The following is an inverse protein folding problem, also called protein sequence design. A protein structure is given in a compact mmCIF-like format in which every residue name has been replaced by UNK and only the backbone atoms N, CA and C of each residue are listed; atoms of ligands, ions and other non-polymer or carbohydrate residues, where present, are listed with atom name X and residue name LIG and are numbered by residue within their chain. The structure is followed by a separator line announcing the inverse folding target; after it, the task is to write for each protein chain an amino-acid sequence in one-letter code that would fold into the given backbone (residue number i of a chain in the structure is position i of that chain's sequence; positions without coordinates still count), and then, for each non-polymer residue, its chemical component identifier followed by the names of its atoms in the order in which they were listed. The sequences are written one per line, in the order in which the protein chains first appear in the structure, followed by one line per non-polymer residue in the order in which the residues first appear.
data_IF_655415960908
#
_entry.id   IF_655415960908
#
_cell.length_a   1.000
_cell.length_b   1.000
_cell.length_c   1.000
_cell.angle_alpha   90.00
_cell.angle_beta   90.00
_cell.angle_gamma   90.00
#
_symmetry.space_group_name_H-M   'P 1'
#
loop_
_entity.id
_entity.type
_entity.pdbx_description
1 polymer ?
#
# COMPACT_ATOMS: atom_id res chain seq x y z
N UNK A 1 -13.55 -15.04 27.52
CA UNK A 1 -13.89 -15.43 26.03
C UNK A 1 -15.05 -14.90 25.32
N UNK A 2 -16.07 -14.51 25.24
CA UNK A 2 -17.00 -13.65 24.48
C UNK A 2 -16.65 -12.35 23.85
N UNK A 3 -15.84 -11.60 24.68
CA UNK A 3 -15.35 -10.34 24.02
C UNK A 3 -14.00 -10.58 23.24
N UNK A 4 -13.31 -11.84 23.60
CA UNK A 4 -11.94 -12.09 22.43
C UNK A 4 -12.45 -12.97 21.46
N UNK A 5 -13.94 -13.13 21.83
CA UNK A 5 -14.35 -13.99 20.11
C UNK A 5 -14.80 -13.09 19.10
N UNK A 6 -15.15 -11.79 19.70
CA UNK A 6 -15.57 -10.61 19.03
C UNK A 6 -14.66 -10.01 18.88
N UNK A 7 -13.57 -9.38 19.39
CA UNK A 7 -12.33 -8.75 18.62
C UNK A 7 -12.15 -9.70 17.59
N UNK A 8 -11.95 -11.19 17.77
CA UNK A 8 -11.91 -11.53 16.10
C UNK A 8 -11.88 -11.17 15.13
N UNK A 9 -13.72 -11.81 15.30
CA UNK A 9 -14.04 -11.41 14.11
C UNK A 9 -14.35 -10.11 13.75
N UNK A 10 -14.27 -9.10 14.44
CA UNK A 10 -13.98 -7.64 13.89
C UNK A 10 -12.89 -7.82 13.36
N UNK A 11 -11.43 -8.34 14.22
CA UNK A 11 -10.48 -7.97 13.24
C UNK A 11 -10.58 -8.66 11.92
N UNK A 12 -11.20 -9.77 11.59
CA UNK A 12 -11.62 -10.45 10.56
C UNK A 12 -12.48 -9.76 9.41
N UNK A 13 -13.19 -9.33 9.98
CA UNK A 13 -14.36 -8.27 8.77
C UNK A 13 -13.16 -7.01 8.92
N UNK A 14 -12.53 -6.28 9.36
CA UNK A 14 -11.66 -5.09 9.14
C UNK A 14 -10.85 -5.68 8.18
N UNK A 15 -9.94 -6.55 8.01
CA UNK A 15 -9.42 -7.18 7.46
C UNK A 15 -9.49 -7.46 6.21
N UNK A 16 -11.05 -8.09 5.88
CA UNK A 16 -11.59 -8.91 4.68
C UNK A 16 -11.98 -7.33 3.93
N UNK A 17 -12.66 -6.57 4.62
CA UNK A 17 -12.82 -4.72 4.49
C UNK A 17 -11.36 -4.31 3.55
N UNK A 18 -9.93 -4.71 3.82
CA UNK A 18 -9.05 -3.91 3.71
C UNK A 18 -8.48 -4.96 1.80
N UNK A 19 -8.68 -6.23 2.32
CA UNK A 19 -8.51 -6.63 1.32
C UNK A 19 -9.05 -6.40 0.13
N UNK A 20 -10.38 -6.51 0.30
CA UNK A 20 -11.31 -6.22 -0.94
C UNK A 20 -10.80 -4.40 -1.57
N UNK A 21 -10.39 -3.80 -0.51
CA UNK A 21 -10.38 -2.49 -0.87
C UNK A 21 -8.79 -2.86 -1.74
N UNK A 22 -7.48 -3.44 -0.96
CA UNK A 22 -6.49 -3.56 -1.66
C UNK A 22 -6.21 -4.07 -2.91
N UNK A 23 -7.55 -5.01 -3.22
CA UNK A 23 -7.53 -5.73 -4.65
C UNK A 23 -8.57 -4.62 -5.43
N UNK A 24 -9.05 -4.18 -5.25
CA UNK A 24 -9.82 -3.15 -6.12
C UNK A 24 -8.18 -2.01 -6.55
N UNK A 25 -7.74 -1.71 -5.11
CA UNK A 25 -6.98 -0.41 -5.78
C UNK A 25 -6.00 -1.20 -6.19
N UNK A 26 -5.28 -2.29 -6.71
CA UNK A 26 -4.34 -2.37 -7.35
C UNK A 26 -4.83 -3.04 -8.97
N UNK A 27 -5.92 -3.52 -8.97
CA UNK A 27 -6.74 -3.64 -10.02
C UNK A 27 -6.98 -1.87 -10.93
N UNK A 28 -7.40 -1.44 -10.41
CA UNK A 28 -7.79 -0.21 -10.90
C UNK A 28 -6.79 0.59 -11.11
N UNK A 29 -5.16 0.59 -10.49
CA UNK A 29 -4.06 1.03 -11.01
C UNK A 29 -3.31 0.18 -12.47
N UNK A 30 -3.46 -0.78 -12.21
CA UNK A 30 -3.05 -1.33 -13.64
C UNK A 30 -4.23 -1.40 -14.59
N UNK A 31 -5.23 -1.34 -14.52
CA UNK A 31 -6.46 -0.75 -15.95
C UNK A 31 -6.58 0.08 -16.14
N UNK A 32 -6.03 1.12 -15.55
CA UNK A 32 -5.64 2.17 -16.00
C UNK A 32 -4.45 2.69 -16.44
N UNK A 33 -3.37 1.78 -16.10
CA UNK A 33 -2.11 2.00 -16.58
C UNK A 33 -1.98 1.27 -18.10
N UNK A 34 -2.42 0.08 -18.48
CA UNK A 34 -3.22 -0.45 -19.29
C UNK A 34 -3.80 -0.22 -20.42
N UNK A 35 -4.84 0.36 -20.09
CA UNK A 35 -5.57 1.15 -20.83
C UNK A 35 -5.03 2.32 -21.23
N UNK A 36 -4.70 3.41 -20.60
CA UNK A 36 -3.81 4.40 -21.45
C UNK A 36 -2.55 4.21 -22.15
N UNK A 37 -1.67 2.86 -22.01
CA UNK A 37 -1.00 2.54 -22.46
C UNK A 37 -1.44 2.31 -24.13
N UNK A 38 -2.07 1.98 -24.06
CA UNK A 38 -2.76 1.52 -25.40
C UNK A 38 -3.38 2.19 -26.32
N UNK A 39 -3.65 3.33 -25.52
CA UNK A 39 -3.84 4.95 -26.19
C UNK A 39 -2.65 5.34 -26.79
N UNK A 40 -1.23 4.84 -26.09
CA UNK A 40 -0.30 5.63 -26.82
C UNK A 40 0.68 6.56 -26.17
N UNK A 41 -0.04 6.23 -24.32
CA UNK A 41 0.67 7.43 -23.69
C UNK A 41 1.81 6.25 -23.14
N UNK A 42 2.97 7.26 -23.41
CA UNK A 42 4.14 7.36 -22.76
C UNK A 42 4.87 6.97 -21.43
N UNK A 43 5.48 5.80 -20.84
CA UNK A 43 5.33 5.32 -19.32
C UNK A 43 5.81 6.85 -18.37
N UNK A 44 6.54 7.58 -18.67
CA UNK A 44 6.10 9.50 -18.31
C UNK A 44 4.70 10.06 -17.73
N UNK A 45 4.18 10.06 -18.94
CA UNK A 45 2.67 10.47 -18.94
C UNK A 45 2.03 9.65 -17.83
N UNK A 46 2.58 8.18 -18.30
CA UNK A 46 1.31 7.12 -17.53
C UNK A 46 1.58 7.51 -15.71
N UNK A 47 3.20 7.99 -15.69
CA UNK A 47 3.07 8.22 -14.26
C UNK A 47 2.08 9.81 -13.57
N UNK A 48 2.14 10.21 -14.30
CA UNK A 48 1.54 11.80 -14.07
C UNK A 48 -0.17 11.30 -13.99
N UNK A 49 -0.36 10.34 -13.93
CA UNK A 49 -2.04 9.48 -13.91
C UNK A 49 -2.34 9.69 -12.70
N UNK A 50 -1.12 9.54 -11.98
CA UNK A 50 -1.21 8.52 -10.71
C UNK A 50 -0.36 10.01 -9.06
N UNK A 51 -0.18 11.02 -9.62
CA UNK A 51 0.46 12.32 -9.41
C UNK A 51 -0.34 12.95 -8.28
N UNK A 52 -1.38 13.18 -8.36
CA UNK A 52 -2.58 13.65 -7.63
C UNK A 52 -2.66 12.26 -6.49
N UNK A 53 -2.81 11.09 -6.51
CA UNK A 53 -3.23 9.93 -5.81
C UNK A 53 -1.70 9.64 -4.65
N UNK A 54 -0.78 9.98 -5.10
CA UNK A 54 0.13 10.21 -4.00
C UNK A 54 0.49 11.44 -3.30
N UNK A 55 -0.06 12.96 -3.86
CA UNK A 55 0.17 14.05 -3.14
C UNK A 55 -1.24 13.94 -2.75
N UNK A 56 -2.41 13.44 -2.33
CA UNK A 56 -3.53 13.54 -1.46
C UNK A 56 -3.01 12.56 -1.11
N UNK A 57 -2.86 11.63 -1.04
CA UNK A 57 -1.90 10.13 -0.18
C UNK A 57 -1.35 11.25 1.34
N UNK A 58 -0.33 11.81 1.11
CA UNK A 58 0.27 12.19 1.87
C UNK A 58 -0.34 13.11 3.04
N UNK A 59 -1.30 13.97 2.34
CA UNK A 59 -2.26 15.07 3.62
C UNK A 59 -3.01 14.03 4.13
N UNK A 60 -3.51 13.01 3.32
CA UNK A 60 -4.55 12.18 3.95
C UNK A 60 -4.05 11.35 5.16
N UNK A 61 -2.96 10.92 5.05
CA UNK A 61 -2.15 9.98 6.04
C UNK A 61 -1.90 10.74 7.21
N UNK A 62 -1.87 11.93 7.57
CA UNK A 62 -1.48 12.99 8.16
C UNK A 62 -3.02 13.58 9.06
N UNK A 63 -4.23 13.75 8.04
CA UNK A 63 -5.40 13.87 8.51
C UNK A 63 -6.14 13.15 8.91
N UNK A 64 -5.93 11.70 7.91
CA UNK A 64 -6.83 10.79 8.50
C UNK A 64 -7.03 10.10 10.15
N UNK A 65 -5.65 10.03 10.64
CA UNK A 65 -5.65 10.25 12.07
C UNK A 65 -6.36 10.86 13.13
N UNK A 66 -6.22 12.08 12.60
CA UNK A 66 -7.01 13.53 13.33
C UNK A 66 -8.83 13.15 13.34
N UNK A 67 -9.32 12.84 11.78
CA UNK A 67 -10.13 12.40 11.59
C UNK A 67 -11.26 11.32 12.14
N UNK A 68 -10.63 10.16 12.47
CA UNK A 68 -11.00 8.85 13.05
C UNK A 68 -10.82 9.07 14.53
N UNK A 69 -9.78 10.16 15.57
CA UNK A 69 -10.02 10.34 16.56
C UNK A 69 -11.69 10.82 17.03
N UNK A 70 -11.86 11.83 15.91
CA UNK A 70 -13.40 12.92 16.28
C UNK A 70 -14.81 11.66 15.85
N UNK A 71 -14.36 11.01 14.89
CA UNK A 71 -15.98 10.58 13.98
C UNK A 71 -15.47 8.91 14.54
N UNK A 72 -14.86 8.14 14.68
CA UNK A 72 -14.33 6.89 15.24
C UNK A 72 -13.60 6.13 13.64
N UNK A 73 -12.88 5.10 14.01
CA UNK A 73 -12.21 4.32 13.47
C UNK A 73 -13.02 3.65 11.72
N UNK A 74 -14.23 2.99 12.71
CA UNK A 74 -15.49 2.28 11.49
C UNK A 74 -15.93 3.25 10.88
N UNK A 75 -16.21 4.35 10.94
CA UNK A 75 -16.55 5.20 10.12
C UNK A 75 -15.58 5.58 9.06
N UNK A 76 -14.21 6.08 9.96
CA UNK A 76 -13.29 6.24 8.63
C UNK A 76 -13.23 4.92 7.36
N UNK A 77 -13.41 4.00 8.11
CA UNK A 77 -13.15 2.68 7.04
C UNK A 77 -14.21 2.80 6.68
N UNK A 78 -15.58 3.02 6.57
CA UNK A 78 -16.91 3.05 5.65
C UNK A 78 -16.58 4.30 4.79
N UNK A 79 -15.93 5.41 5.27
CA UNK A 79 -16.18 6.42 4.21
C UNK A 79 -14.79 6.35 3.34
N UNK A 80 -13.50 5.60 3.73
CA UNK A 80 -12.68 5.36 2.87
C UNK A 80 -13.27 4.47 1.75
N UNK A 81 -14.07 3.26 1.82
CA UNK A 81 -14.33 2.39 1.03
C UNK A 81 -15.69 3.06 0.15
N UNK A 82 -16.37 3.92 0.87
CA UNK A 82 -17.18 5.09 -0.13
C UNK A 82 -16.93 5.47 -1.28
N UNK A 83 -15.73 6.42 -0.72
CA UNK A 83 -15.12 7.14 -1.71
C UNK A 83 -14.43 6.58 -2.97
N UNK A 84 -13.52 5.12 -2.61
CA UNK A 84 -13.10 4.53 -3.47
C UNK A 84 -14.15 4.27 -4.39
N UNK A 85 -15.49 3.64 -4.09
CA UNK A 85 -16.73 2.94 -5.00
C UNK A 85 -17.15 4.45 -5.63
N UNK A 86 -17.38 5.42 -5.01
CA UNK A 86 -17.37 7.04 -5.90
C UNK A 86 -16.53 7.39 -6.91
N UNK A 87 -14.76 6.92 -6.77
CA UNK A 87 -13.87 7.30 -7.58
C UNK A 87 -14.13 6.10 -8.81
N UNK A 88 -14.43 4.33 -8.68
CA UNK A 88 -14.51 3.79 -9.31
C UNK A 88 -15.84 4.54 -10.37
N UNK A 89 -17.06 4.75 -9.80
CA UNK A 89 -17.71 5.47 -10.23
C UNK A 89 -17.71 6.26 -11.34
N UNK A 90 -17.42 7.22 -10.61
CA UNK A 90 -16.83 8.89 -11.58
C UNK A 90 -15.93 8.50 -12.87
N UNK A 91 -14.78 7.46 -12.78
CA UNK A 91 -14.18 7.12 -13.42
C UNK A 91 -14.99 6.35 -14.81
N UNK A 92 -15.98 6.11 -14.87
CA UNK A 92 -16.49 5.40 -15.69
C UNK A 92 -17.34 5.88 -16.88
N UNK A 93 -17.33 7.88 -16.14
CA UNK A 93 -17.81 8.94 -16.99
C UNK A 93 -16.59 9.35 -17.87
N UNK A 94 -15.28 8.76 -17.99
CA UNK A 94 -14.82 8.98 -19.27
C UNK A 94 -14.95 9.02 -20.29
N UNK A 95 -15.14 9.82 -21.21
CA UNK A 95 -15.65 10.29 -22.44
C UNK A 95 -14.17 10.23 -23.29
N UNK A 96 -14.16 8.99 -24.49
CA UNK A 96 -13.36 8.81 -25.44
C UNK A 96 -13.34 10.32 -26.59
N UNK A 97 -14.49 10.76 -26.67
CA UNK A 97 -14.47 12.28 -27.39
C UNK A 97 -13.62 13.01 -26.77
N UNK A 98 -13.08 12.82 -25.29
CA UNK A 98 -12.75 14.49 -24.76
C UNK A 98 -11.05 14.60 -24.99
N UNK A 99 -10.01 16.07 -25.28
CA UNK A 99 -8.93 16.05 -25.66
C UNK A 99 -8.16 14.98 -24.71
N UNK A 100 -7.01 14.94 -24.71
CA UNK A 100 -5.79 14.30 -24.14
C UNK A 100 -5.73 15.06 -23.15
N UNK A 101 -5.77 16.23 -22.80
CA UNK A 101 -5.68 17.20 -21.60
C UNK A 101 -6.54 16.74 -20.45
N UNK A 102 -7.53 16.78 -21.28
CA UNK A 102 -9.15 16.79 -20.21
C UNK A 102 -9.10 15.36 -19.84
N UNK A 103 -9.04 14.55 -20.07
CA UNK A 103 -8.90 13.00 -19.82
C UNK A 103 -7.99 12.57 -18.87
N UNK A 104 -6.59 13.24 -18.72
CA UNK A 104 -5.49 13.38 -18.24
C UNK A 104 -6.06 13.77 -16.92
N UNK A 105 -6.37 15.28 -17.00
CA UNK A 105 -7.09 16.06 -15.98
C UNK A 105 -7.81 15.28 -15.23
N UNK A 106 -9.11 15.01 -15.22
CA UNK A 106 -10.33 13.78 -14.74
C UNK A 106 -9.52 12.77 -14.46
N UNK A 107 -8.31 11.96 -15.06
CA UNK A 107 -8.24 10.47 -14.20
C UNK A 107 -7.22 11.29 -12.80
N UNK A 108 -6.37 12.22 -13.73
CA UNK A 108 -5.79 12.27 -12.02
C UNK A 108 -6.61 12.82 -10.85
N UNK A 109 -7.58 13.82 -11.21
CA UNK A 109 -8.25 14.05 -10.19
C UNK A 109 -9.20 12.83 -9.51
N UNK A 110 -9.82 11.87 -10.60
CA UNK A 110 -10.49 10.79 -9.33
C UNK A 110 -9.54 9.59 -9.26
N UNK A 111 -8.27 9.74 -9.92
CA UNK A 111 -6.93 9.03 -9.31
C UNK A 111 -6.51 9.47 -7.81
N UNK A 112 -6.58 10.77 -7.34
CA UNK A 112 -6.38 11.46 -5.94
C UNK A 112 -7.51 11.63 -5.18
N UNK A 113 -8.87 11.12 -5.84
CA UNK A 113 -9.72 10.86 -4.70
C UNK A 113 -9.91 9.30 -4.31
N UNK A 114 -9.25 8.15 -5.23
CA UNK A 114 -8.85 6.98 -4.98
C UNK A 114 -7.72 6.89 -3.82
N UNK A 115 -6.56 7.60 -3.78
CA UNK A 115 -5.67 8.32 -3.34
C UNK A 115 -6.16 8.49 -1.42
N UNK A 116 -6.95 9.29 -1.45
CA UNK A 116 -7.91 9.46 -0.04
C UNK A 116 -8.73 8.47 -0.02
N UNK A 117 -9.61 7.73 -0.61
CA UNK A 117 -10.08 6.44 0.26
C UNK A 117 -9.13 5.69 0.65
N UNK A 118 -8.11 5.34 -0.31
CA UNK A 118 -6.68 4.22 0.60
C UNK A 118 -6.41 4.88 1.18
N UNK A 119 -6.38 5.76 1.74
CA UNK A 119 -5.02 6.16 2.96
C UNK A 119 -6.16 6.19 4.44
N UNK A 120 -7.37 6.55 3.90
CA UNK A 120 -8.49 6.77 5.75
C UNK A 120 -8.60 5.35 5.44
N UNK A 121 -8.44 4.34 4.61
CA UNK A 121 -8.92 2.55 4.66
C UNK A 121 -7.87 2.23 5.54
N UNK A 122 -6.97 2.40 4.82
CA UNK A 122 -5.26 2.00 5.42
C UNK A 122 -5.44 2.46 6.99
N UNK A 123 -5.32 3.56 7.51
CA UNK A 123 -5.41 4.15 8.32
C UNK A 123 -6.24 3.47 9.74
N UNK A 124 -7.72 3.62 9.47
CA UNK A 124 -8.23 2.78 10.05
C UNK A 124 -7.77 1.57 10.50
N UNK A 125 -8.04 0.58 9.30
CA UNK A 125 -7.73 -1.31 9.56
C UNK A 125 -6.35 -0.76 9.91
N UNK A 126 -5.03 0.04 10.08
CA UNK A 126 -4.09 -0.75 10.90
C UNK A 126 -4.04 -0.22 12.68
N UNK A 127 -5.14 0.84 12.44
CA UNK A 127 -5.22 1.27 13.66
C UNK A 127 -5.83 0.45 14.56
N UNK A 128 -6.80 -0.11 14.08
CA UNK A 128 -7.70 -1.10 14.94
C UNK A 128 -6.66 -2.87 15.07
N UNK A 129 -6.10 -3.04 14.40
CA UNK A 129 -5.31 -4.06 15.19
C UNK A 129 -4.69 -3.40 16.49
N UNK A 130 -4.10 -2.87 16.74
CA UNK A 130 -4.03 -2.10 18.29
C UNK A 130 -4.85 -2.71 19.53
N UNK A 131 -6.24 -2.38 18.62
CA UNK A 131 -7.49 -1.76 19.68
C UNK A 131 -7.93 -3.51 19.72
N UNK A 132 -7.89 -4.63 18.98
CA UNK A 132 -8.72 -5.61 18.35
C UNK A 132 -7.69 -6.76 19.19
N UNK A 133 -6.37 -6.36 18.99
CA UNK A 133 -5.17 -8.07 19.43
C UNK A 133 -5.58 -8.03 20.65
N UNK A 134 -5.67 -9.38 21.05
CA UNK A 134 -5.26 -9.75 22.09
C UNK A 134 -4.08 -9.30 23.00
N UNK A 135 -4.12 -9.33 24.49
CA UNK A 135 -2.76 -8.30 25.07
C UNK A 135 -2.30 -9.72 25.52
N UNK A 136 -1.56 -10.65 24.57
CA UNK A 136 -0.69 -12.28 24.31
C UNK A 136 0.11 -11.66 24.00
N UNK A 137 1.59 -12.45 24.42
CA UNK A 137 2.95 -11.68 24.17
C UNK A 137 2.98 -12.57 22.99
N UNK A 138 3.50 -11.64 22.06
CA UNK A 138 4.26 -11.92 20.36
C UNK A 138 2.32 -11.81 19.35
N UNK A 139 1.07 -11.61 20.15
CA UNK A 139 -0.11 -11.75 19.42
C UNK A 139 -0.03 -10.44 18.25
N UNK A 140 -0.09 -9.02 19.24
CA UNK A 140 -0.05 -8.36 18.24
C UNK A 140 1.24 -8.35 16.54
N UNK A 141 2.18 -8.93 16.89
CA UNK A 141 3.43 -9.00 16.28
C UNK A 141 2.59 -9.78 15.33
N UNK A 142 2.38 -10.87 15.40
CA UNK A 142 1.31 -11.86 14.51
C UNK A 142 0.67 -11.19 13.65
N UNK A 143 -0.71 -10.25 14.24
CA UNK A 143 -1.88 -9.75 13.77
C UNK A 143 -1.19 -8.69 12.52
N UNK A 144 -0.72 -7.62 13.49
CA UNK A 144 0.20 -7.02 11.89
C UNK A 144 0.98 -7.24 11.07
N UNK A 145 2.03 -8.12 11.36
CA UNK A 145 2.59 -8.96 9.95
C UNK A 145 0.99 -9.60 8.74
N UNK A 146 0.82 -10.04 9.69
CA UNK A 146 -0.34 -10.84 8.86
C UNK A 146 -1.50 -9.72 7.90
N UNK A 147 -1.87 -9.15 8.75
CA UNK A 147 -2.63 -7.80 8.08
C UNK A 147 -2.02 -6.92 6.56
N UNK A 148 -0.53 -6.77 7.42
CA UNK A 148 0.77 -5.90 6.12
C UNK A 148 0.60 -6.74 5.40
N UNK A 149 1.20 -7.99 5.54
CA UNK A 149 1.80 -8.97 4.51
C UNK A 149 0.30 -9.76 3.39
N UNK A 150 -0.23 -9.88 4.26
CA UNK A 150 -1.66 -10.20 3.35
C UNK A 150 -2.08 -9.43 2.33
N UNK A 151 -2.59 -7.90 2.94
CA UNK A 151 -3.11 -6.69 1.95
C UNK A 151 -2.16 -6.30 0.65
N UNK A 152 -0.66 -6.49 0.97
CA UNK A 152 0.42 -6.39 0.19
C UNK A 152 0.38 -7.37 -1.14
N UNK A 153 -0.18 -8.94 -0.68
CA UNK A 153 -0.21 -9.76 -1.33
C UNK A 153 -1.24 -9.65 -2.51
N UNK A 154 -2.70 -9.93 -1.77
CA UNK A 154 -4.06 -9.12 -2.41
C UNK A 154 -3.67 -8.42 -3.58
N UNK A 155 -2.94 -6.72 -2.99
CA UNK A 155 -2.69 -5.75 -4.09
C UNK A 155 -1.85 -6.72 -4.96
N UNK A 156 -1.00 -7.15 -4.90
CA UNK A 156 -0.19 -7.69 -6.40
C UNK A 156 -1.06 -8.69 -7.22
N UNK A 157 -1.79 -9.80 -6.57
CA UNK A 157 -3.36 -10.00 -7.04
C UNK A 157 -4.23 -8.81 -7.81
N UNK A 158 -4.71 -8.16 -7.17
CA UNK A 158 -5.02 -6.88 -7.86
C UNK A 158 -4.48 -6.61 -9.13
N UNK A 159 -3.33 -6.35 -9.56
CA UNK A 159 -2.19 -5.74 -10.61
C UNK A 159 -3.30 -6.95 -11.68
N UNK A 160 -2.73 -8.66 -11.34
CA UNK A 160 -3.04 -9.65 -12.21
C UNK A 160 -4.68 -9.35 -12.91
N UNK A 161 -5.07 -9.14 -11.84
CA UNK A 161 -6.70 -9.55 -12.04
C UNK A 161 -7.18 -8.13 -12.59
N UNK A 162 -6.43 -6.62 -12.54
CA UNK A 162 -6.99 -5.52 -13.29
C UNK A 162 -6.57 -5.76 -14.86
N UNK A 163 -5.57 -6.48 -15.29
CA UNK A 163 -5.15 -6.75 -16.87
C UNK A 163 -6.22 -7.88 -17.01
N UNK A 164 -6.16 -9.07 -16.16
CA UNK A 164 -7.30 -9.74 -16.84
C UNK A 164 -9.00 -9.08 -17.17
N UNK A 165 -9.09 -8.34 -16.17
CA UNK A 165 -10.39 -7.61 -16.48
C UNK A 165 -10.81 -6.68 -17.92
N UNK A 166 -9.53 -5.91 -17.84
CA UNK A 166 -9.26 -5.22 -19.18
C UNK A 166 -9.69 -5.96 -20.27
N UNK A 167 -8.88 -7.22 -19.97
CA UNK A 167 -8.66 -7.80 -21.67
C UNK A 167 -10.16 -8.62 -21.53
N UNK A 168 -10.88 -8.78 -21.12
CA UNK A 168 -12.14 -10.04 -21.10
C UNK A 168 -13.14 -9.25 -21.22
N UNK A 169 -13.36 -8.05 -19.80
CA UNK A 169 -14.64 -7.34 -19.95
C UNK A 169 -14.54 -5.86 -19.91
N UNK A 170 -13.48 -5.52 -20.51
CA UNK A 170 -12.83 -4.43 -20.70
C UNK A 170 -13.13 -2.86 -19.84
N UNK A 171 -12.68 -1.66 -20.06
CA UNK A 171 -12.29 -0.72 -19.41
C UNK A 171 -13.79 -0.52 -17.88
N UNK A 172 -14.83 0.18 -18.84
CA UNK A 172 -15.87 0.47 -17.66
C UNK A 172 -16.37 -0.56 -17.33
N UNK A 173 -17.00 -1.58 -18.05
CA UNK A 173 -17.64 -2.82 -17.33
C UNK A 173 -16.82 -3.33 -16.18
N UNK A 174 -15.22 -3.33 -15.67
CA UNK A 174 -14.22 -3.90 -14.88
C UNK A 174 -14.33 -2.99 -13.57
N UNK A 175 -14.38 -1.31 -14.06
CA UNK A 175 -14.58 -0.49 -13.20
C UNK A 175 -16.16 -0.28 -12.35
N UNK A 176 -17.15 -0.96 -12.82
CA UNK A 176 -18.68 -1.09 -12.25
C UNK A 176 -18.52 -2.46 -11.83
N UNK A 177 -17.49 -3.52 -12.17
CA UNK A 177 -17.87 -4.97 -11.46
C UNK A 177 -16.91 -4.88 -10.13
N UNK A 178 -15.82 -4.03 -10.01
CA UNK A 178 -14.84 -3.42 -8.99
C UNK A 178 -16.13 -3.08 -7.77
N UNK A 179 -16.87 -1.57 -8.46
CA UNK A 179 -17.51 -0.84 -7.76
C UNK A 179 -18.24 -1.91 -6.74
N UNK A 180 -19.07 -2.53 -7.55
CA UNK A 180 -19.79 -3.81 -7.07
C UNK A 180 -19.64 -4.55 -6.25
N UNK A 181 -18.77 -4.79 -6.17
CA UNK A 181 -17.51 -6.30 -5.11
C UNK A 181 -17.73 -5.09 -3.91
N UNK A 182 -17.28 -4.07 -3.61
CA UNK A 182 -16.87 -2.73 -2.99
C UNK A 182 -18.20 -2.50 -2.42
N UNK A 183 -18.90 -2.48 -2.55
CA UNK A 183 -20.69 -2.03 -2.14
C UNK A 183 -21.18 -3.43 -1.65
N UNK A 184 -20.79 -4.73 -1.88
CA UNK A 184 -21.14 -5.99 -1.22
C UNK A 184 -20.58 -5.67 -0.03
N UNK A 185 -18.81 -5.71 0.09
CA UNK A 185 -18.10 -5.36 1.47
C UNK A 185 -18.84 -4.25 2.36
N UNK A 186 -18.89 -2.99 1.62
CA UNK A 186 -19.80 -1.85 2.82
C UNK A 186 -20.98 -2.74 3.20
N UNK A 187 -21.59 -3.29 2.64
CA UNK A 187 -23.05 -3.81 3.54
C UNK A 187 -22.62 -5.28 4.24
N UNK A 188 -21.52 -5.82 3.77
CA UNK A 188 -21.45 -6.74 4.71
C UNK A 188 -20.86 -6.17 6.34
N UNK A 189 -19.88 -5.05 6.08
CA UNK A 189 -19.25 -4.55 7.21
C UNK A 189 -20.06 -3.57 7.73
N UNK A 190 -20.95 -2.86 7.62
CA UNK A 190 -22.47 -2.19 7.87
C UNK A 190 -22.84 -2.94 8.89
N UNK A 191 -23.56 -4.08 8.67
CA UNK A 191 -24.85 -5.05 8.88
C UNK A 191 -23.29 -6.04 10.48
N UNK A 192 -22.37 -5.93 10.04
CA UNK A 192 -21.71 -7.01 11.03
C UNK A 192 -20.36 -6.24 11.72
N UNK A 193 -20.07 -5.26 11.68
CA UNK A 193 -19.11 -4.54 12.42
C UNK A 193 -20.22 -3.52 13.33
N UNK A 194 -20.74 -3.68 14.04
CA UNK A 194 -21.79 -3.08 14.78
C UNK A 194 -21.01 -2.18 15.63
N UNK A 195 -19.69 -2.42 16.65
CA UNK A 195 -19.31 -1.67 17.89
C UNK A 195 -18.29 -0.84 17.27
N UNK A 196 -17.94 0.56 17.20
CA UNK A 196 -16.89 1.13 17.49
C UNK A 196 -16.27 0.63 18.17
N UNK A 197 -15.08 0.23 17.78
CA UNK A 197 -13.88 -0.16 19.31
C UNK A 197 -13.27 0.61 19.52
N UNK A 198 -13.41 1.81 18.62
CA UNK A 198 -12.18 3.46 18.98
C UNK A 198 -12.98 3.90 20.23
N UNK A 199 -11.96 4.74 21.15
CA UNK A 199 -12.64 5.92 22.01
C UNK A 199 -12.19 7.29 21.01
N UNK A 200 -13.84 7.81 20.66
CA UNK A 200 -13.85 8.74 20.22
C UNK A 200 -13.32 9.85 21.11
N UNK A 201 -13.12 11.08 20.60
CA UNK A 201 -13.37 12.66 21.66
C UNK A 201 -12.87 13.79 19.98
N UNK A 202 -14.25 13.96 20.11
CA UNK A 202 -14.62 15.04 19.31
C UNK A 202 -13.80 16.03 19.90
N UNK A 203 -13.44 16.91 20.74
CA UNK A 203 -12.67 17.89 20.90
C UNK A 203 -11.53 17.83 20.53
N UNK A 204 -10.35 16.83 20.05
CA UNK A 204 -8.73 16.89 19.47
C UNK A 204 -8.95 17.59 18.46
N UNK A 205 -7.83 18.20 19.38
CA UNK A 205 -6.82 19.80 18.24
C UNK A 205 -6.05 19.30 16.97
N UNK A 206 -5.77 19.40 16.18
CA UNK A 206 -5.09 19.36 14.96
C UNK A 206 -3.55 19.44 15.45
N UNK A 207 -2.92 20.41 16.17
CA UNK A 207 -1.76 19.71 16.81
C UNK A 207 -1.10 18.84 17.65
N UNK A 208 -2.48 18.18 18.39
CA UNK A 208 -2.24 16.55 18.60
C UNK A 208 -1.90 15.73 17.50
N UNK A 209 -2.04 15.52 16.41
CA UNK A 209 -1.66 14.85 15.35
C UNK A 209 0.25 14.67 15.52
N UNK A 210 0.98 15.77 15.84
CA UNK A 210 1.94 15.63 16.08
C UNK A 210 2.88 14.71 17.51
N UNK A 211 3.33 13.95 17.04
CA UNK A 211 3.42 12.85 18.27
C UNK A 211 4.90 13.36 19.08
N UNK A 212 4.12 13.30 20.87
CA UNK A 212 5.15 14.19 21.57
C UNK A 212 6.17 12.75 21.64
N UNK A 213 5.99 11.53 21.34
CA UNK A 213 7.00 10.12 21.75
C UNK A 213 8.19 10.22 21.20
N UNK A 214 9.10 10.25 21.50
CA UNK A 214 10.60 10.01 20.53
C UNK A 214 11.04 8.83 19.90
N UNK A 215 10.45 8.07 20.52
CA UNK A 215 10.41 6.75 20.18
C UNK A 215 9.69 6.68 18.52
N UNK A 216 8.32 7.16 18.66
CA UNK A 216 7.76 7.48 17.51
C UNK A 216 8.34 8.06 16.41
N UNK A 217 8.75 9.47 16.76
CA UNK A 217 9.74 10.39 16.28
C UNK A 217 10.89 9.83 15.38
N UNK A 218 11.38 9.16 16.19
CA UNK A 218 12.92 8.41 15.42
C UNK A 218 12.30 7.41 14.73
N UNK A 219 11.08 6.46 14.73
CA UNK A 219 10.88 5.67 13.98
C UNK A 219 10.29 6.03 12.57
N UNK A 220 9.71 7.24 12.97
CA UNK A 220 8.68 7.91 11.35
C UNK A 220 10.18 8.56 10.97
N UNK A 221 10.83 9.47 11.23
CA UNK A 221 11.98 9.42 10.28
C UNK A 221 13.15 8.40 9.77
N UNK A 222 13.28 7.26 10.35
CA UNK A 222 13.63 5.90 9.47
C UNK A 222 12.64 5.35 8.83
N UNK A 223 11.12 6.00 8.98
CA UNK A 223 10.28 5.52 7.75
C UNK A 223 10.59 6.16 6.72
N UNK A 224 10.66 7.53 6.59
CA UNK A 224 10.78 9.00 5.26
C UNK A 224 12.13 7.84 4.45
N UNK A 225 13.49 7.69 5.15
CA UNK A 225 14.89 7.21 4.34
C UNK A 225 14.12 5.69 4.22
N UNK A 226 13.87 4.57 5.09
CA UNK A 226 13.25 3.42 4.27
C UNK A 226 12.65 3.29 2.86
N UNK A 227 11.98 4.06 3.08
CA UNK A 227 10.68 3.98 1.92
C UNK A 227 10.62 4.62 0.70
N UNK A 228 11.78 5.87 1.44
CA UNK A 228 12.06 6.60 -0.19
C UNK A 228 13.22 6.19 -0.93
N UNK A 229 14.49 5.30 -0.07
CA UNK A 229 15.63 4.37 -0.84
C UNK A 229 14.84 3.51 -1.55
N UNK A 230 13.33 3.10 -0.99
CA UNK A 230 12.86 1.59 -1.90
C UNK A 230 12.21 2.29 -3.02
N UNK A 231 11.55 2.85 -2.87
CA UNK A 231 10.46 3.79 -4.30
C UNK A 231 11.27 4.54 -5.44
N UNK A 232 12.88 5.01 -5.17
CA UNK A 232 13.61 5.28 -5.81
C UNK A 232 14.35 4.25 -6.75
N UNK A 233 14.31 3.18 -5.92
CA UNK A 233 14.55 1.90 -6.76
C UNK A 233 13.52 1.25 -7.73
N UNK A 234 12.61 0.83 -6.90
CA UNK A 234 11.26 -0.12 -6.94
C UNK A 234 10.29 0.70 -8.29
N UNK A 235 10.12 2.08 -8.30
CA UNK A 235 9.18 2.78 -8.48
C UNK A 235 9.92 3.62 -9.83
N UNK A 236 11.15 3.95 -9.73
CA UNK A 236 11.98 4.92 -10.78
C UNK A 236 12.92 4.05 -11.27
N UNK A 237 13.89 3.53 -10.80
CA UNK A 237 15.39 2.84 -10.99
C UNK A 237 15.05 1.96 -12.13
N UNK A 238 14.39 0.69 -11.10
CA UNK A 238 13.76 -0.52 -12.22
C UNK A 238 12.97 -0.36 -13.02
N UNK A 239 11.86 0.18 -13.74
CA UNK A 239 10.64 0.41 -14.52
C UNK A 239 12.07 0.69 -15.52
N UNK A 240 13.00 1.63 -15.50
CA UNK A 240 13.73 2.02 -16.75
C UNK A 240 14.79 1.41 -16.94
N UNK A 241 15.46 0.86 -15.84
CA UNK A 241 16.64 -0.20 -16.44
C UNK A 241 15.87 -1.53 -16.86
N UNK A 242 14.89 -2.23 -16.15
CA UNK A 242 14.17 -3.21 -17.15
C UNK A 242 13.72 -2.79 -19.09
N UNK A 243 13.21 -1.24 -18.59
CA UNK A 243 12.62 -1.11 -20.11
C UNK A 243 13.37 -0.65 -21.24
N UNK A 244 14.36 -0.50 -20.71
CA UNK A 244 15.94 -0.23 -21.24
C UNK A 244 16.84 -1.39 -21.89
N UNK A 245 16.61 -2.55 -21.24
CA UNK A 245 17.29 -3.85 -21.03
C UNK A 245 15.91 -4.81 -22.35
N UNK A 246 14.59 -4.25 -22.02
CA UNK A 246 13.51 -5.64 -22.52
C UNK A 246 13.24 -5.14 -24.33
N UNK A 247 13.36 -3.70 -24.37
CA UNK A 247 13.04 -3.21 -25.32
C UNK A 247 14.03 -2.42 -26.28
N UNK A 248 13.87 -2.81 -27.89
CA UNK A 248 14.44 -2.09 -28.90
C UNK A 248 13.82 -1.02 -29.58
N UNK A 249 12.78 -0.33 -28.59
CA UNK A 249 12.36 0.98 -29.04
C UNK A 249 10.90 1.22 -30.19
N UNK A 250 10.92 -0.56 -30.55
CA UNK A 250 9.92 -0.53 -31.58
C UNK A 250 8.28 -0.67 -30.35
N UNK A 251 7.23 -0.82 -31.28
CA UNK A 251 6.36 -0.50 -30.69
C UNK A 251 5.58 -1.86 -30.02
N UNK A 252 6.16 -3.10 -30.84
CA UNK A 252 5.46 -4.40 -30.40
C UNK A 252 6.21 -4.87 -29.06
N UNK A 253 7.84 -4.56 -29.01
CA UNK A 253 8.56 -4.75 -27.97
C UNK A 253 8.61 -4.26 -26.94
N UNK A 254 7.99 -2.85 -26.72
CA UNK A 254 7.81 -2.28 -26.06
C UNK A 254 6.27 -2.17 -25.41
N UNK A 255 5.36 -3.17 -25.97
CA UNK A 255 4.34 -3.71 -25.66
C UNK A 255 4.51 -4.86 -24.59
N UNK A 256 5.46 -5.82 -25.42
CA UNK A 256 5.93 -7.13 -24.38
C UNK A 256 6.53 -6.79 -23.14
N UNK A 257 7.69 -5.55 -23.47
CA UNK A 257 8.37 -4.82 -21.93
C UNK A 257 7.22 -4.68 -21.19
N UNK A 258 6.44 -3.71 -21.26
CA UNK A 258 5.10 -3.44 -20.53
C UNK A 258 4.30 -4.33 -19.48
N UNK A 259 4.47 -5.73 -20.54
CA UNK A 259 3.60 -6.49 -19.78
C UNK A 259 4.40 -7.77 -19.02
N UNK A 260 5.36 -7.95 -19.21
CA UNK A 260 6.79 -8.22 -18.77
C UNK A 260 7.44 -7.37 -17.54
N UNK A 261 7.71 -5.89 -16.96
CA UNK A 261 7.76 -4.99 -16.27
C UNK A 261 6.48 -5.16 -14.83
N UNK A 262 5.27 -4.97 -15.84
CA UNK A 262 3.82 -5.38 -14.86
C UNK A 262 3.43 -6.56 -14.20
N UNK A 263 4.12 -7.66 -14.53
CA UNK A 263 3.90 -9.07 -14.09
C UNK A 263 4.88 -9.77 -13.22
N UNK A 264 6.36 -8.82 -13.36
CA UNK A 264 7.36 -9.11 -12.08
C UNK A 264 6.94 -8.19 -11.31
N UNK A 265 6.40 -6.85 -11.33
CA UNK A 265 6.15 -6.09 -10.23
C UNK A 265 4.91 -6.42 -9.29
N UNK A 266 4.20 -7.62 -10.07
CA UNK A 266 2.96 -7.90 -9.23
C UNK A 266 3.66 -9.26 -8.57
N UNK A 267 4.16 -10.23 -9.10
CA UNK A 267 4.97 -11.14 -8.54
C UNK A 267 5.51 -10.87 -7.55
N UNK A 268 6.66 -9.75 -7.63
CA UNK A 268 7.38 -9.50 -6.33
C UNK A 268 6.32 -8.67 -5.25
N UNK A 269 5.41 -8.06 -5.13
CA UNK A 269 4.49 -7.75 -4.47
C UNK A 269 3.57 -8.81 -3.98
N UNK A 270 2.93 -9.85 -4.51
CA UNK A 270 2.93 -10.88 -3.95
C UNK A 270 3.93 -11.31 -3.34
N UNK A 271 5.36 -11.92 -3.46
CA UNK A 271 6.25 -12.44 -2.88
C UNK A 271 6.57 -11.45 -1.14
N UNK A 272 6.84 -10.20 -1.69
CA UNK A 272 7.25 -9.27 -0.63
C UNK A 272 5.81 -9.77 0.39
N UNK A 273 4.89 -9.50 0.16
CA UNK A 273 3.46 -9.67 1.24
C UNK A 273 3.43 -11.21 1.99
N UNK A 274 4.06 -12.04 1.18
CA UNK A 274 4.00 -13.38 1.69
C UNK A 274 4.96 -13.38 2.72
N UNK A 275 5.69 -12.96 2.47
CA UNK A 275 7.57 -12.74 3.64
C UNK A 275 6.77 -11.80 4.31
N UNK A 276 6.72 -10.46 4.67
CA UNK A 276 6.20 -9.90 5.85
C UNK A 276 4.95 -10.44 6.57
N UNK A 277 4.19 -10.96 5.96
CA UNK A 277 2.74 -12.32 6.22
C UNK A 277 3.84 -13.40 7.54
N UNK A 278 4.95 -14.00 6.96
CA UNK A 278 5.38 -14.83 7.85
C UNK A 278 6.93 -14.28 8.90
N UNK A 279 7.15 -12.80 8.75
CA UNK A 279 7.98 -12.10 9.29
C UNK A 279 8.19 -12.30 10.85
N UNK A 280 7.30 -12.94 11.49
CA UNK A 280 7.12 -13.30 13.33
C UNK A 280 7.69 -14.09 13.04
N UNK A 281 7.55 -16.03 12.52
CA UNK A 281 8.68 -16.87 11.94
C UNK A 281 9.60 -16.84 12.16
N UNK A 282 9.91 -15.85 11.40
CA UNK A 282 11.34 -15.76 10.76
C UNK A 282 12.38 -15.34 11.46
N UNK A 283 11.67 -14.02 12.64
CA UNK A 283 12.66 -13.35 13.51
C UNK A 283 12.64 -13.73 14.88
N UNK A 284 11.78 -14.80 15.43
CA UNK A 284 11.68 -15.17 16.71
C UNK A 284 11.23 -14.39 17.81
N UNK A 285 9.61 -13.82 17.73
CA UNK A 285 9.40 -13.05 18.17
C UNK A 285 9.88 -12.53 20.04
N UNK A 286 10.74 -13.22 20.21
CA UNK A 286 11.64 -12.78 21.64
C UNK A 286 12.59 -11.64 22.05
N UNK A 287 13.47 -10.94 20.53
CA UNK A 287 14.26 -10.41 21.04
C UNK A 287 14.68 -9.34 19.39
N UNK A 288 13.75 -8.37 20.47
CA UNK A 288 13.57 -7.04 18.95
C UNK A 288 14.70 -6.15 18.55
N UNK A 289 15.38 -5.77 19.47
CA UNK A 289 16.24 -4.48 19.49
C UNK A 289 17.40 -4.34 18.24
N UNK A 290 18.02 -6.05 19.09
CA UNK A 290 19.36 -6.19 17.91
C UNK A 290 19.43 -6.75 16.70
N UNK A 291 17.94 -7.67 16.32
CA UNK A 291 17.38 -7.40 15.03
C UNK A 291 16.81 -6.86 14.70
N UNK A 292 16.63 -5.89 14.53
CA UNK A 292 16.10 -4.55 14.09
C UNK A 292 16.85 -3.78 13.21
N UNK A 293 18.46 -3.62 14.17
CA UNK A 293 19.80 -3.36 13.86
C UNK A 293 20.48 -4.16 12.60
N UNK A 294 20.14 -5.16 12.73
CA UNK A 294 20.51 -6.21 11.83
C UNK A 294 20.11 -6.01 10.52
N UNK A 295 18.92 -6.42 10.34
CA UNK A 295 17.67 -6.17 9.37
C UNK A 295 18.17 -4.94 8.94
N UNK A 296 18.12 -3.96 9.23
CA UNK A 296 18.28 -2.49 8.73
C UNK A 296 19.64 -2.60 8.08
N UNK A 297 20.89 -3.11 8.65
CA UNK A 297 22.21 -2.78 8.15
C UNK A 297 22.12 -4.22 6.95
N UNK A 298 21.19 -5.25 6.75
CA UNK A 298 21.36 -6.02 5.72
C UNK A 298 20.95 -5.23 4.61
N UNK A 299 20.00 -4.13 4.62
CA UNK A 299 19.91 -3.73 3.92
C UNK A 299 20.68 -2.42 2.81
N UNK A 300 21.65 -2.00 3.20
CA UNK A 300 22.82 -1.65 3.07
C UNK A 300 23.95 -2.30 1.93
N UNK A 301 23.84 -4.00 2.53
CA UNK A 301 24.63 -4.50 1.63
C UNK A 301 24.43 -4.76 0.32
N UNK A 302 22.98 -5.41 -0.46
CA UNK A 302 21.95 -5.21 -1.22
C UNK A 302 22.57 -4.00 -2.45
N UNK A 303 22.51 -2.99 -2.11
CA UNK A 303 22.72 -2.02 -3.74
C UNK A 303 24.31 -2.03 -3.42
N UNK A 304 24.81 -1.65 -2.36
CA UNK A 304 26.30 -1.86 -2.75
C UNK A 304 26.95 -3.05 -3.24
N UNK A 305 26.12 -4.48 -3.28
CA UNK A 305 26.94 -5.50 -4.04
C UNK A 305 26.13 -5.69 -5.32
N UNK A 306 25.08 -4.63 -5.79
CA UNK A 306 24.75 -4.68 -7.26
C UNK A 306 25.66 -3.58 -7.40
N UNK A 307 26.01 -2.59 -6.85
CA UNK A 307 27.00 -1.48 -7.48
C UNK A 307 28.26 -2.30 -8.11
N UNK A 308 28.46 -2.97 -7.29
CA UNK A 308 29.89 -3.53 -7.51
C UNK A 308 29.67 -4.81 -8.81
N UNK A 309 28.83 -5.61 -8.94
CA UNK A 309 28.33 -6.41 -9.41
C UNK A 309 28.13 -5.34 -11.02
N UNK A 310 27.48 -4.55 -11.12
CA UNK A 310 27.57 -3.59 -12.39
C UNK A 310 28.72 -3.54 -12.98
N UNK A 311 29.83 -3.95 -12.10
CA UNK A 311 30.89 -3.15 -13.10
C UNK A 311 31.76 -4.62 -13.39
N UNK A 312 31.83 -5.64 -12.60
CA UNK A 312 32.18 -6.74 -12.95
C UNK A 312 31.64 -7.85 -13.76
N UNK A 313 30.27 -7.66 -13.73
CA UNK A 313 29.66 -8.53 -14.04
C UNK A 313 28.42 -8.04 -15.40
N UNK A 314 28.74 -7.27 -16.28
CA UNK A 314 28.28 -6.96 -17.35
C UNK A 314 27.43 -7.59 -18.05
N UNK A 315 27.89 -8.66 -18.74
CA UNK A 315 27.10 -9.60 -19.42
C UNK A 315 25.72 -10.29 -18.65
N UNK A 316 25.96 -10.65 -17.05
CA UNK A 316 24.88 -11.05 -16.30
C UNK A 316 24.64 -10.04 -15.42
N UNK A 317 24.41 -8.79 -15.40
CA UNK A 317 24.07 -8.42 -14.84
C UNK A 317 22.17 -7.91 -14.75
N UNK A 318 21.53 -8.36 -16.04
CA UNK A 318 19.89 -8.04 -15.89
C UNK A 318 19.66 -9.56 -15.15
N UNK A 319 20.62 -10.77 -14.96
CA UNK A 319 19.95 -11.93 -13.84
C UNK A 319 20.33 -11.57 -13.00
N UNK A 320 21.07 -11.04 -12.26
CA UNK A 320 22.04 -10.69 -10.81
C UNK A 320 21.38 -9.77 -10.38
N UNK A 321 20.73 -8.27 -11.24
CA UNK A 321 19.70 -7.88 -10.83
C UNK A 321 18.24 -8.10 -10.42
N UNK A 322 17.95 -8.81 -11.23
CA UNK A 322 16.58 -9.84 -10.93
C UNK A 322 16.76 -10.88 -9.42
N UNK A 323 17.51 -10.72 -9.15
CA UNK A 323 18.08 -11.73 -8.15
C UNK A 323 18.11 -11.19 -6.96
N UNK A 324 18.84 -10.15 -7.16
CA UNK A 324 19.31 -9.18 -5.79
C UNK A 324 17.72 -8.66 -5.67
N UNK A 325 17.02 -8.40 -6.55
CA UNK A 325 15.79 -7.59 -6.04
C UNK A 325 14.94 -8.42 -5.12
N UNK A 326 15.04 -9.88 -5.65
CA UNK A 326 14.53 -10.98 -4.33
C UNK A 326 14.84 -10.97 -3.23
N UNK A 327 16.17 -11.07 -3.17
CA UNK A 327 16.64 -10.61 -1.82
C UNK A 327 16.32 -9.52 -0.97
N UNK A 328 16.56 -8.39 -1.61
CA UNK A 328 16.10 -7.18 -1.59
C UNK A 328 14.84 -6.96 -0.71
N UNK A 329 13.73 -7.79 -1.48
CA UNK A 329 12.34 -7.66 -1.49
C UNK A 329 12.47 -8.34 -0.06
N UNK A 330 12.75 -9.51 0.09
CA UNK A 330 12.82 -10.12 1.47
C UNK A 330 13.48 -9.75 2.69
N UNK A 331 14.93 -9.12 2.51
CA UNK A 331 15.21 -7.87 3.84
C UNK A 331 14.53 -6.89 3.96
N UNK A 332 14.12 -6.27 2.86
CA UNK A 332 13.14 -5.38 2.99
C UNK A 332 11.48 -5.58 3.54
N UNK A 333 10.92 -6.91 3.38
CA UNK A 333 9.93 -6.88 4.06
C UNK A 333 9.91 -7.31 5.66
N UNK A 334 11.02 -8.32 5.80
CA UNK A 334 11.44 -8.09 6.80
C UNK A 334 11.29 -6.91 8.14
N UNK A 335 11.59 -6.07 7.47
CA UNK A 335 12.00 -4.47 8.32
C UNK A 335 11.08 -3.90 7.96
N UNK A 336 9.96 -3.97 6.96
CA UNK A 336 8.49 -2.95 6.95
C UNK A 336 7.64 -3.92 7.82
N UNK A 337 7.90 -5.06 8.45
CA UNK A 337 7.13 -5.61 8.86
C UNK A 337 7.86 -5.47 10.60
N UNK A 338 8.62 -5.13 11.40
CA UNK A 338 9.13 -4.60 12.20
C UNK A 338 8.68 -3.36 12.45
N UNK A 339 9.07 -2.46 11.29
CA UNK A 339 8.37 -0.93 11.72
C UNK A 339 7.19 -1.12 11.76
N UNK A 340 6.08 -1.93 11.09
CA UNK A 340 4.83 -2.22 10.78
C UNK A 340 4.47 -2.12 12.88
N UNK A 341 4.85 -3.14 13.03
CA UNK A 341 4.93 -3.59 14.72
C UNK A 341 5.15 -2.61 15.75
N UNK A 342 6.73 -1.94 15.25
CA UNK A 342 6.81 -0.74 16.19
C UNK A 342 6.13 0.36 16.42
N UNK A 343 5.39 0.82 15.45
CA UNK A 343 4.22 1.72 15.75
C UNK A 343 3.40 1.63 16.42
N UNK A 344 3.16 0.31 16.78
CA UNK A 344 1.77 -0.33 17.24
C UNK A 344 1.97 -0.60 18.56
N UNK A 345 3.42 -0.78 18.57
CA UNK A 345 4.07 -1.06 20.46
C UNK A 345 4.38 -0.08 21.27
N UNK A 346 4.84 1.12 20.42
CA UNK A 346 5.20 2.35 21.12
C UNK A 346 3.73 3.40 20.99
N UNK A 347 3.00 2.96 20.67
CA UNK A 347 1.69 4.14 20.62
C UNK A 347 0.84 3.15 21.69
N UNK A 348 -0.06 4.53 22.57
CA UNK A 348 -0.62 4.32 23.34
C UNK A 348 -2.32 3.92 22.85
N UNK A 349 -3.16 2.94 23.56
CA UNK A 349 -4.86 2.56 22.76
C UNK A 349 -5.27 3.75 22.71
N UNK A 350 -5.11 5.04 23.23
CA UNK A 350 -5.93 6.44 23.02
C UNK A 350 -5.87 7.27 21.77
N UNK A 351 -4.12 6.85 21.75
CA UNK A 351 -3.55 7.86 20.43
C UNK A 351 -3.42 6.95 19.28
N UNK A 352 -3.56 5.95 19.22
CA UNK A 352 -3.42 4.85 17.93
C UNK A 352 -3.77 5.10 16.72
N UNK A 353 -4.26 5.95 16.72
CA UNK A 353 -4.96 7.01 14.93
C UNK A 353 -4.13 7.96 14.81
N UNK A 354 -3.95 8.98 15.95
CA UNK A 354 -3.18 10.35 15.58
C UNK A 354 -1.50 9.69 15.43
N UNK A 355 -0.92 8.53 15.94
CA UNK A 355 0.59 8.27 15.83
C UNK A 355 0.95 7.85 14.92
N UNK A 356 -0.41 6.62 14.44
CA UNK A 356 -0.11 5.89 12.98
C UNK A 356 -0.31 6.72 11.91
N UNK A 357 -1.43 7.68 11.98
CA UNK A 357 -1.36 9.15 11.21
C UNK A 357 -0.29 9.33 10.54
N UNK A 358 0.54 10.08 11.76
CA UNK A 358 1.98 10.62 11.61
C UNK A 358 2.92 10.19 10.95
N UNK A 359 3.07 8.75 11.46
CA UNK A 359 3.79 7.59 10.73
C UNK A 359 3.81 7.41 9.72
N UNK A 360 2.64 7.12 9.05
CA UNK A 360 2.46 6.93 7.43
C UNK A 360 2.46 8.19 7.23
N UNK A 361 2.00 9.48 7.16
CA UNK A 361 2.53 10.64 6.55
C UNK A 361 4.25 10.80 6.49
N UNK A 362 4.76 10.52 7.08
CA UNK A 362 6.04 10.41 7.49
C UNK A 362 6.51 9.19 5.99
N UNK A 363 6.06 8.47 5.94
CA UNK A 363 6.27 7.41 4.85
C UNK A 363 6.23 7.97 3.13
N UNK A 364 4.37 8.92 3.15
CA UNK A 364 4.44 9.29 2.33
C UNK A 364 5.28 10.40 1.80
N UNK A 365 5.68 11.50 2.74
CA UNK A 365 7.08 12.00 2.70
C UNK A 365 7.90 11.39 2.13
N UNK A 366 8.63 10.43 2.24
CA UNK A 366 9.79 10.10 1.96
C UNK A 366 9.86 9.38 0.52
N UNK A 367 8.10 9.15 0.04
CA UNK A 367 8.14 8.55 -0.99
C UNK A 367 7.81 10.08 -2.21
N UNK A 368 7.80 10.82 -2.30
CA UNK A 368 7.77 12.31 -2.73
C UNK A 368 9.12 12.71 -2.64
#
# INVERSE_FOLDING_TARGET
MISDNNNQISFALVTLAYWFFMLTDGALRMLVLLHFHTLGFSPLQLAYLFLLYEFFGMITNLTAGWIAKKIGLNITLYTGIILQILSLVILTQLDQSWNITISVIFVMATQGLSGIAKDLTKMSSKSSVKLLAPDKKGKLFKWVSFMTGSKNAVKGFGFLIGALLLSFVGFENSLFFMASVLSIILLIILVCLKNDFSKIKKNTKFSEVFSKNKNINYLSLGRVFLFGARDTWLVVGLPIFLYSTLSDGTVDENRKAFFIIGTFMASWTIFYGFIQAITPKITKSNVLENKIKFWANSLILIPLILSVSSYYLEDFIFTFTILLLFVFGFVFAVNSSLHSFLILQYTDKERVSLDVGFYYMSNAFGRL
#
